data_IF_310598804594
#
_entry.id   IF_310598804594
#
_cell.length_a   1.000
_cell.length_b   1.000
_cell.length_c   1.000
_cell.angle_alpha   90.00
_cell.angle_beta   90.00
_cell.angle_gamma   90.00
#
_symmetry.space_group_name_H-M   'P 1'
#
loop_
_entity.id
_entity.type
_entity.pdbx_description
1 polymer ?
#
# COMPACT_ATOMS: atom_id res chain seq x y z
N UNK A 1 19.15 -16.62 2.58
CA UNK A 1 18.16 -15.30 2.75
C UNK A 1 17.49 -16.14 4.13
N UNK A 2 17.09 -15.70 5.25
CA UNK A 2 16.33 -15.85 6.22
C UNK A 2 14.72 -15.45 6.03
N UNK A 3 14.00 -16.51 6.74
CA UNK A 3 12.46 -16.23 6.30
C UNK A 3 12.17 -15.15 6.86
N UNK A 4 12.83 -14.45 7.76
CA UNK A 4 12.54 -13.00 8.13
C UNK A 4 13.06 -12.26 6.93
N UNK A 5 14.15 -12.13 6.18
CA UNK A 5 14.35 -11.37 5.40
C UNK A 5 13.66 -11.64 3.77
N UNK A 6 12.96 -12.84 3.80
CA UNK A 6 11.53 -13.28 3.16
C UNK A 6 9.98 -12.18 3.51
N UNK A 7 9.74 -12.42 4.71
CA UNK A 7 8.61 -11.55 5.30
C UNK A 7 8.81 -10.21 4.80
N UNK A 8 10.00 -9.39 5.29
CA UNK A 8 10.22 -8.11 5.30
C UNK A 8 10.04 -7.60 3.82
N UNK A 9 10.93 -8.40 2.51
CA UNK A 9 10.40 -8.06 1.33
C UNK A 9 9.22 -8.04 0.33
N UNK A 10 8.75 -9.46 1.02
CA UNK A 10 7.11 -9.68 0.40
C UNK A 10 6.21 -8.62 1.09
N UNK A 11 6.11 -8.49 2.21
CA UNK A 11 5.07 -7.61 3.20
C UNK A 11 3.74 -8.77 3.32
N UNK A 12 2.85 -8.74 4.00
CA UNK A 12 1.75 -9.20 4.17
C UNK A 12 1.31 -10.46 2.77
N UNK A 13 1.29 -11.49 2.87
CA UNK A 13 0.93 -12.56 2.21
C UNK A 13 -0.69 -12.53 1.92
N UNK A 14 -1.43 -11.86 2.93
CA UNK A 14 -3.23 -11.46 2.35
C UNK A 14 -3.80 -10.69 1.34
N UNK A 15 -3.66 -11.09 0.41
CA UNK A 15 -4.28 -10.85 -1.14
C UNK A 15 -5.54 -9.41 -0.66
N UNK A 16 -5.32 -8.28 -1.24
CA UNK A 16 -6.65 -7.28 -1.12
C UNK A 16 -7.16 -8.07 -2.05
N UNK A 17 -8.73 -8.22 -2.17
CA UNK A 17 -9.70 -8.54 -3.53
C UNK A 17 -10.97 -7.83 -3.35
N UNK A 18 -10.49 -6.28 -2.34
CA UNK A 18 -12.21 -5.49 -2.57
C UNK A 18 -12.71 -5.65 -1.03
N UNK A 19 -13.03 -7.16 -1.37
CA UNK A 19 -14.04 -7.57 -0.56
C UNK A 19 -13.70 -8.11 1.13
N UNK A 20 -12.67 -7.99 1.29
CA UNK A 20 -11.77 -8.02 2.65
C UNK A 20 -10.53 -7.23 3.06
N UNK A 21 -11.17 -5.56 2.92
CA UNK A 21 -10.52 -4.89 3.55
C UNK A 21 -10.01 -4.47 4.69
N UNK A 22 -11.18 -5.04 5.69
CA UNK A 22 -11.34 -4.72 7.03
C UNK A 22 -9.84 -5.68 7.59
N UNK A 23 -9.91 -7.02 7.11
CA UNK A 23 -8.78 -7.76 7.71
C UNK A 23 -7.50 -7.87 6.86
N UNK A 24 -7.23 -7.31 5.72
CA UNK A 24 -6.45 -6.95 4.69
C UNK A 24 -5.56 -5.66 5.33
N UNK A 25 -6.35 -4.55 5.43
CA UNK A 25 -5.67 -3.28 6.05
C UNK A 25 -5.22 -3.33 7.37
N UNK A 26 -5.87 -3.81 8.17
CA UNK A 26 -5.28 -4.69 9.98
C UNK A 26 -4.15 -5.22 9.25
N UNK A 27 -3.72 -6.54 8.80
CA UNK A 27 -2.74 -7.03 8.51
C UNK A 27 -1.40 -6.58 7.70
N UNK A 28 -2.07 -5.10 6.69
CA UNK A 28 -0.86 -4.43 5.87
C UNK A 28 -0.06 -3.71 7.13
N UNK A 29 -1.15 -2.66 7.93
CA UNK A 29 -0.73 -1.61 8.59
C UNK A 29 -0.10 -2.55 9.72
N UNK A 30 -0.47 -3.98 10.58
CA UNK A 30 0.39 -4.31 11.65
C UNK A 30 1.76 -4.91 10.81
N UNK A 31 1.65 -5.38 9.64
CA UNK A 31 3.19 -5.13 8.72
C UNK A 31 3.63 -4.06 8.81
N UNK A 32 3.56 -2.74 8.25
CA UNK A 32 4.02 -1.51 7.93
C UNK A 32 4.64 -1.26 9.60
N UNK A 33 3.92 -1.36 10.44
CA UNK A 33 4.55 -0.54 11.77
C UNK A 33 5.42 -1.71 12.64
N UNK A 34 5.39 -2.75 12.32
CA UNK A 34 6.89 -3.97 12.24
C UNK A 34 7.85 -3.26 11.10
N UNK A 35 7.94 -2.41 10.17
CA UNK A 35 8.94 -2.15 9.42
C UNK A 35 9.36 -0.74 9.89
N UNK A 36 8.52 -0.12 10.55
CA UNK A 36 8.95 1.50 11.18
C UNK A 36 8.48 2.66 10.15
N UNK A 37 7.36 2.11 8.41
CA UNK A 37 7.07 2.70 7.62
C UNK A 37 5.86 2.91 7.12
N UNK A 38 4.63 3.09 8.59
CA UNK A 38 3.72 3.63 9.07
C UNK A 38 3.32 5.21 8.42
N UNK A 39 4.17 6.09 8.72
CA UNK A 39 4.61 7.59 7.96
C UNK A 39 4.17 7.66 6.78
N UNK A 40 4.04 6.79 5.93
CA UNK A 40 4.44 6.74 4.55
C UNK A 40 2.72 6.65 4.59
N UNK A 41 2.21 6.08 4.94
CA UNK A 41 0.50 6.01 4.76
C UNK A 41 -0.44 7.39 4.83
N UNK A 42 0.21 8.41 5.59
CA UNK A 42 -0.14 9.81 6.35
C UNK A 42 0.74 10.95 5.63
N UNK A 43 1.55 10.91 5.57
CA UNK A 43 2.50 11.85 4.78
C UNK A 43 2.95 12.06 3.25
N UNK A 44 2.86 12.95 2.65
CA UNK A 44 3.72 13.19 1.46
C UNK A 44 4.86 14.19 1.59
N UNK A 45 5.95 13.83 1.05
CA UNK A 45 7.01 15.10 1.08
C UNK A 45 6.96 15.83 -0.37
N UNK A 46 6.25 17.26 -0.11
CA UNK A 46 6.31 17.83 -1.18
C UNK A 46 7.52 18.33 -1.94
N UNK A 47 8.51 18.48 -0.85
CA UNK A 47 9.49 19.26 -1.08
C UNK A 47 10.70 18.55 -1.89
N UNK A 48 11.33 17.89 -3.05
CA UNK A 48 12.67 17.85 -3.40
C UNK A 48 13.70 18.10 -3.72
N UNK A 49 13.94 19.82 -3.10
CA UNK A 49 14.89 19.87 -2.56
C UNK A 49 15.62 19.40 -1.10
N UNK A 50 13.96 18.78 -0.49
CA UNK A 50 14.98 18.42 1.22
C UNK A 50 16.16 17.36 1.29
N UNK A 51 16.97 17.80 2.04
CA UNK A 51 17.85 17.02 1.86
C UNK A 51 17.52 15.32 2.31
N UNK A 52 16.09 15.13 3.26
CA UNK A 52 15.91 13.88 3.49
C UNK A 52 14.79 13.47 2.08
N UNK A 53 14.56 14.15 0.90
CA UNK A 53 13.72 13.79 0.05
C UNK A 53 14.36 11.97 -0.07
N UNK A 54 15.57 12.08 -0.74
CA UNK A 54 15.81 10.76 -1.44
C UNK A 54 15.36 9.09 -0.18
N UNK A 55 15.63 9.22 1.18
CA UNK A 55 15.51 8.83 2.04
C UNK A 55 13.61 8.64 2.25
N UNK A 56 13.04 9.30 1.45
CA UNK A 56 11.88 9.46 1.62
C UNK A 56 10.85 8.89 0.55
N UNK A 57 11.27 8.99 -0.42
CA UNK A 57 11.35 8.10 -1.72
C UNK A 57 12.00 6.88 -1.66
N UNK A 58 12.84 6.72 -0.95
CA UNK A 58 13.23 5.21 -0.89
C UNK A 58 12.01 4.38 -0.13
N UNK A 59 11.66 4.96 1.20
CA UNK A 59 10.80 4.21 1.91
C UNK A 59 9.41 4.17 1.28
N UNK A 60 8.88 5.56 0.68
CA UNK A 60 7.91 5.10 -0.37
C UNK A 60 7.47 4.06 -1.19
N UNK A 61 8.68 4.16 -2.07
CA UNK A 61 8.69 3.04 -2.99
C UNK A 61 8.57 1.35 -2.63
N UNK A 62 9.58 1.75 -1.28
CA UNK A 62 9.41 0.25 -0.60
C UNK A 62 7.58 0.03 -0.57
N UNK A 63 7.09 0.52 0.60
CA UNK A 63 5.74 0.76 1.03
C UNK A 63 4.69 0.50 -0.07
N UNK A 64 5.33 0.84 -1.53
CA UNK A 64 4.21 0.93 -2.63
C UNK A 64 4.42 -0.56 -2.82
N UNK A 65 5.65 -0.72 -3.45
CA UNK A 65 5.84 -2.14 -3.52
C UNK A 65 4.98 -3.08 -3.00
N UNK A 66 5.29 -3.11 -1.80
CA UNK A 66 4.40 -4.19 -0.37
C UNK A 66 2.98 -3.94 -0.34
N UNK A 67 2.09 -2.62 -1.05
CA UNK A 67 1.05 -2.77 -1.54
C UNK A 67 0.44 -3.29 -2.56
N UNK A 68 1.31 -2.91 -3.74
CA UNK A 68 1.43 -4.10 -4.85
C UNK A 68 1.27 -5.54 -4.77
N UNK A 69 2.12 -5.72 -3.81
CA UNK A 69 2.69 -7.05 -3.51
C UNK A 69 1.19 -8.24 -2.75
N UNK A 70 0.77 -6.86 -2.15
CA UNK A 70 -0.43 -7.37 -1.62
C UNK A 70 -1.89 -7.46 -2.39
N UNK A 71 -1.90 -6.92 -3.46
CA UNK A 71 -3.16 -6.65 -4.25
C UNK A 71 -3.81 -7.71 -5.00
N UNK A 72 -4.47 -8.62 -5.38
CA UNK A 72 -5.22 -9.35 -6.41
C UNK A 72 -4.56 -7.97 -7.82
N UNK A 73 -4.57 -8.45 -8.86
CA UNK A 73 -4.51 -7.81 -9.91
C UNK A 73 -5.18 -7.25 -10.32
N UNK A 74 -6.74 -7.61 -10.18
CA UNK A 74 -7.70 -6.92 -10.51
C UNK A 74 -7.39 -4.87 -10.10
N UNK A 75 -7.17 -5.32 -8.71
CA UNK A 75 -6.80 -3.87 -8.12
C UNK A 75 -5.69 -3.31 -8.03
N UNK A 76 -4.62 -4.10 -8.64
CA UNK A 76 -3.37 -3.09 -9.62
C UNK A 76 -3.65 -2.29 -10.59
N UNK A 77 -4.89 -3.10 -11.41
CA UNK A 77 -5.09 -1.98 -12.91
C UNK A 77 -5.68 -0.83 -12.63
N UNK A 78 -6.31 -0.41 -11.46
CA UNK A 78 -7.15 0.55 -10.79
C UNK A 78 -6.32 1.51 -10.12
N UNK A 79 -5.10 0.87 -9.54
CA UNK A 79 -4.21 2.16 -8.80
C UNK A 79 -2.80 1.79 -9.20
N UNK A 80 -2.37 0.93 -9.39
CA UNK A 80 -0.83 0.54 -9.92
C UNK A 80 -0.07 1.84 -10.21
N UNK A 81 -0.23 2.84 -11.37
CA UNK A 81 -0.22 3.79 -11.79
C UNK A 81 -0.26 4.94 -10.77
N UNK A 82 -0.72 4.92 -9.10
CA UNK A 82 -0.82 6.03 -8.52
C UNK A 82 0.79 6.35 -8.01
N UNK A 83 0.80 7.85 -7.90
CA UNK A 83 2.67 8.24 -7.68
C UNK A 83 3.37 8.24 -6.31
N UNK A 84 2.55 8.14 -5.51
CA UNK A 84 2.50 7.87 -3.94
C UNK A 84 1.61 6.75 -3.03
N UNK A 85 2.52 6.46 -2.22
CA UNK A 85 1.77 5.41 -1.45
C UNK A 85 0.72 6.10 -0.82
N UNK A 86 0.58 7.18 -0.34
CA UNK A 86 -0.40 7.89 0.26
C UNK A 86 -1.72 8.08 -0.44
N UNK A 87 -1.29 8.24 -1.98
CA UNK A 87 -2.52 8.40 -3.28
C UNK A 87 -3.04 7.43 -2.83
N UNK A 88 -2.13 5.64 -3.12
CA UNK A 88 -2.52 4.75 -3.48
C UNK A 88 -3.51 4.04 -2.28
N UNK A 89 -2.97 4.50 -1.09
CA UNK A 89 -3.62 4.55 0.17
C UNK A 89 -5.07 4.63 0.31
N UNK A 90 -5.48 6.17 0.22
CA UNK A 90 -6.26 7.08 0.39
C UNK A 90 -7.31 6.55 -0.81
N UNK A 91 -7.04 6.55 -1.70
CA UNK A 91 -7.91 5.88 -3.36
C UNK A 91 -8.50 4.68 -2.92
N UNK A 92 -7.64 3.83 -2.67
CA UNK A 92 -8.60 2.51 -2.25
C UNK A 92 -9.93 2.31 -1.12
N UNK A 93 -9.46 3.72 0.33
CA UNK A 93 -10.36 4.46 1.12
C UNK A 93 -11.48 4.97 0.55
N UNK A 94 -11.05 5.83 -0.67
CA UNK A 94 -12.28 6.36 -1.04
C UNK A 94 -13.34 5.38 -1.93
N UNK A 95 -12.59 4.44 -2.51
CA UNK A 95 -13.05 3.71 -3.73
C UNK A 95 -14.01 2.45 -2.97
N UNK A 96 -13.75 2.62 -1.77
CA UNK A 96 -14.58 1.58 -0.82
C UNK A 96 -16.19 2.27 -0.31
N UNK A 97 -15.38 3.78 0.24
CA UNK A 97 -16.27 4.72 0.68
C UNK A 97 -17.62 4.83 0.23
N UNK A 98 -17.10 5.27 -1.84
CA UNK A 98 -17.89 5.58 -2.57
C UNK A 98 -18.57 4.55 -3.32
N UNK A 99 -18.64 3.10 -3.18
CA UNK A 99 -19.05 2.23 -3.80
C UNK A 99 -18.43 1.89 -5.06
N UNK A 100 -17.79 2.69 -5.75
CA UNK A 100 -16.75 2.90 -6.97
C UNK A 100 -15.87 2.14 -7.51
N UNK A 101 -15.91 1.40 -6.42
CA UNK A 101 -15.67 -0.39 -6.72
C UNK A 101 -17.00 -1.27 -6.48
N UNK A 102 -17.95 -1.13 -7.26
CA UNK A 102 -18.89 -1.34 -7.11
C UNK A 102 -18.89 -3.54 -6.84
N UNK A 103 -19.68 -3.78 -5.51
CA UNK A 103 -19.62 -4.98 -5.88
C UNK A 103 -19.38 -6.08 -6.99
N UNK A 104 -20.35 -5.43 -8.06
CA UNK A 104 -20.57 -6.22 -9.30
C UNK A 104 -19.01 -6.24 -10.62
N UNK A 105 -18.52 -4.67 -10.31
CA UNK A 105 -16.87 -4.30 -11.12
C UNK A 105 -15.62 -5.50 -10.53
N UNK A 106 -16.63 -6.26 -9.20
CA UNK A 106 -14.97 -7.37 -8.94
C UNK A 106 -15.71 -8.37 -8.86
N UNK A 107 -16.54 -8.91 -9.10
CA UNK A 107 -17.43 -10.19 -9.62
C UNK A 107 -17.22 -10.50 -10.84
#
# INVERSE_FOLDING_TARGET
MSISDLCASIGTTLKFSGRNYAIWSQAFLTFLSSQGHDHNLVQTMANTQDPKYGAWRQSNCAVKTWLLNSFKPKIVAFVGLISTTKEMWDSIKEMLSNDAISFSALC
#
